data_IF_554150933762
#
_entry.id   IF_554150933762
#
_cell.length_a   1.000
_cell.length_b   1.000
_cell.length_c   1.000
_cell.angle_alpha   90.00
_cell.angle_beta   90.00
_cell.angle_gamma   90.00
#
_symmetry.space_group_name_H-M   'P 1'
#
loop_
_entity.id
_entity.type
_entity.pdbx_description
1 polymer ?
#
# COMPACT_ATOMS: atom_id res chain seq x y z
N UNK A 1 6.66 -28.59 5.16
CA UNK A 1 8.12 -28.34 4.68
C UNK A 1 7.75 -26.31 5.30
N UNK A 2 8.00 -26.06 5.86
CA UNK A 2 7.95 -24.68 6.07
C UNK A 2 9.12 -24.10 4.76
N UNK A 3 8.33 -23.50 4.17
CA UNK A 3 9.12 -22.83 2.70
C UNK A 3 10.16 -21.65 3.17
N UNK A 4 10.99 -20.97 3.79
CA UNK A 4 11.60 -19.79 3.87
C UNK A 4 12.47 -19.66 2.83
N UNK A 5 12.44 -18.26 2.09
CA UNK A 5 13.25 -17.31 1.61
C UNK A 5 14.25 -16.83 2.46
N UNK A 6 16.15 -16.92 1.75
CA UNK A 6 17.07 -16.42 2.10
C UNK A 6 16.67 -14.86 2.19
N UNK A 7 16.70 -13.99 3.16
CA UNK A 7 16.69 -12.09 2.66
C UNK A 7 17.76 -11.72 3.49
N UNK A 8 18.21 -10.67 2.91
CA UNK A 8 18.66 -9.85 3.67
C UNK A 8 17.83 -8.12 4.05
N UNK A 9 17.59 -8.27 5.22
CA UNK A 9 16.87 -7.21 6.03
C UNK A 9 17.34 -5.28 5.81
N UNK A 10 16.31 -4.77 5.68
CA UNK A 10 16.72 -3.29 5.64
C UNK A 10 17.59 -2.60 7.01
N UNK A 11 17.93 -2.29 7.10
CA UNK A 11 18.96 -1.70 8.09
C UNK A 11 17.74 -1.05 9.32
N UNK A 12 18.50 -2.01 10.35
CA UNK A 12 17.82 -1.88 11.47
C UNK A 12 16.49 -2.79 11.48
N UNK A 13 16.01 -3.39 10.69
CA UNK A 13 14.83 -4.17 10.89
C UNK A 13 15.43 -5.87 11.40
N UNK A 14 14.72 -6.30 12.29
CA UNK A 14 14.99 -7.92 12.45
C UNK A 14 13.30 -8.89 11.76
N UNK A 15 13.71 -10.09 11.86
CA UNK A 15 12.37 -10.97 11.32
C UNK A 15 11.44 -10.77 11.96
N UNK A 16 11.23 -10.55 13.45
CA UNK A 16 10.18 -10.04 14.15
C UNK A 16 9.47 -8.95 14.14
N UNK A 17 10.27 -7.82 13.54
CA UNK A 17 10.47 -6.45 13.23
C UNK A 17 9.74 -6.01 12.06
N UNK A 18 9.78 -7.38 10.76
CA UNK A 18 9.53 -7.18 9.60
C UNK A 18 8.04 -6.35 9.61
N UNK A 19 7.91 -5.02 8.61
CA UNK A 19 6.60 -4.83 8.36
C UNK A 19 5.98 -5.09 7.28
N UNK A 20 4.62 -5.05 7.08
CA UNK A 20 4.32 -5.74 5.77
C UNK A 20 4.54 -4.67 4.59
N UNK A 21 5.16 -3.07 5.15
CA UNK A 21 5.54 -1.91 3.84
C UNK A 21 6.77 -2.57 3.51
N UNK A 22 7.66 -3.37 4.48
CA UNK A 22 9.14 -3.85 3.71
C UNK A 22 9.52 -4.10 2.85
N UNK A 23 10.62 -3.99 2.17
CA UNK A 23 10.91 -4.57 1.19
C UNK A 23 11.89 -5.61 1.13
N UNK A 24 12.07 -7.07 1.96
CA UNK A 24 13.55 -7.60 2.17
C UNK A 24 14.32 -8.25 0.84
N UNK A 25 15.66 -8.30 0.44
CA UNK A 25 16.02 -8.23 -0.73
C UNK A 25 16.68 -10.01 -0.80
N UNK A 26 15.80 -10.49 -1.40
CA UNK A 26 16.27 -12.26 -1.59
C UNK A 26 17.36 -12.42 -1.84
N UNK A 27 17.91 -13.39 -1.21
CA UNK A 27 19.40 -13.61 -1.82
C UNK A 27 19.51 -14.89 -2.30
N UNK A 28 20.14 -14.72 -3.39
CA UNK A 28 19.89 -16.15 -4.21
C UNK A 28 21.17 -17.07 -4.59
N UNK A 29 22.75 -16.38 -4.04
CA UNK A 29 23.57 -16.32 -4.15
C UNK A 29 24.63 -16.17 -3.16
N UNK A 30 25.51 -16.31 -2.65
CA UNK A 30 26.61 -15.66 -1.29
C UNK A 30 27.75 -15.91 -2.42
N UNK A 31 28.43 -15.01 -2.95
CA UNK A 31 30.07 -14.71 -3.96
C UNK A 31 30.58 -14.60 -2.98
N UNK A 32 31.82 -15.01 -3.12
CA UNK A 32 33.16 -14.08 -2.67
C UNK A 32 33.66 -13.44 -3.70
N UNK A 33 33.98 -11.93 -2.90
CA UNK A 33 34.39 -10.85 -3.46
C UNK A 33 35.81 -11.02 -3.86
N UNK A 34 36.24 -10.06 -4.78
CA UNK A 34 38.29 -9.50 -4.87
C UNK A 34 38.64 -9.25 -3.98
N UNK A 35 38.22 -8.69 -2.71
CA UNK A 35 38.30 -8.66 -1.04
C UNK A 35 38.52 -9.67 -0.40
N UNK A 36 38.39 -10.82 -0.96
CA UNK A 36 38.32 -12.11 0.34
C UNK A 36 37.22 -11.95 0.78
N UNK A 37 36.57 -11.26 0.71
CA UNK A 37 35.09 -11.16 1.89
C UNK A 37 33.87 -12.03 1.48
N UNK A 38 33.11 -12.31 1.97
CA UNK A 38 31.55 -13.02 1.52
C UNK A 38 30.41 -11.37 0.99
N UNK A 39 29.61 -11.73 0.26
CA UNK A 39 28.40 -10.62 -0.06
C UNK A 39 27.34 -11.87 -0.04
N UNK A 40 26.11 -11.32 0.10
CA UNK A 40 26.12 -10.39 1.52
C UNK A 40 26.71 -11.30 2.35
N UNK A 41 27.21 -10.59 3.30
CA UNK A 41 28.10 -10.75 5.02
C UNK A 41 27.29 -12.09 5.17
N UNK A 42 27.23 -13.20 5.49
CA UNK A 42 26.69 -14.54 5.63
C UNK A 42 25.03 -14.30 7.23
N UNK A 43 26.30 -13.69 7.85
CA UNK A 43 25.56 -12.94 9.46
C UNK A 43 24.48 -11.82 9.06
N UNK A 44 24.25 -11.21 8.42
CA UNK A 44 22.99 -10.42 7.58
C UNK A 44 22.05 -11.13 7.18
N UNK A 45 22.10 -12.66 6.61
CA UNK A 45 21.09 -13.15 5.95
C UNK A 45 20.16 -13.55 7.54
N UNK A 46 18.66 -13.49 6.98
CA UNK A 46 17.77 -13.84 7.77
C UNK A 46 16.82 -14.77 6.79
N UNK A 47 16.69 -15.95 7.54
CA UNK A 47 14.91 -16.49 6.68
C UNK A 47 13.73 -15.65 6.98
N UNK A 48 12.65 -15.34 6.25
CA UNK A 48 11.44 -15.05 6.41
C UNK A 48 10.34 -16.15 5.68
N UNK A 49 9.39 -15.97 6.08
CA UNK A 49 8.07 -16.98 5.43
C UNK A 49 8.30 -17.01 4.08
N UNK A 50 7.97 -17.88 3.60
CA UNK A 50 8.01 -17.58 1.85
C UNK A 50 6.59 -17.29 1.33
N UNK A 51 6.79 -16.40 -0.21
CA UNK A 51 5.39 -16.26 -0.29
C UNK A 51 4.45 -17.40 -1.10
N UNK A 52 3.58 -17.74 -0.88
CA UNK A 52 2.55 -18.71 -1.27
C UNK A 52 2.29 -18.06 -2.59
N UNK A 53 2.15 -19.57 -3.62
CA UNK A 53 2.00 -19.29 -4.96
C UNK A 53 0.41 -19.09 -5.50
N UNK A 54 -0.43 -18.39 -4.77
CA UNK A 54 -1.32 -18.11 -4.92
C UNK A 54 -2.57 -16.60 -4.94
N UNK A 55 -1.12 -15.99 -4.84
CA UNK A 55 -1.43 -14.45 -5.27
C UNK A 55 -2.20 -14.17 -6.68
N UNK A 56 -3.03 -13.20 -6.56
CA UNK A 56 -3.60 -12.71 -7.66
C UNK A 56 -5.24 -14.00 -8.15
N UNK A 57 -5.45 -15.22 -7.14
CA UNK A 57 -6.25 -15.63 -7.55
C UNK A 57 -7.77 -15.54 -6.94
N UNK A 58 -7.55 -14.29 -6.95
CA UNK A 58 -9.24 -13.63 -5.87
C UNK A 58 -9.55 -13.86 -4.79
N UNK A 59 -8.68 -14.45 -3.77
CA UNK A 59 -8.62 -14.94 -2.46
C UNK A 59 -7.39 -14.12 -1.72
N UNK A 60 -8.00 -13.78 -0.88
CA UNK A 60 -7.02 -13.15 0.28
C UNK A 60 -6.31 -13.68 1.22
N UNK A 61 -4.91 -14.42 0.81
CA UNK A 61 -4.12 -14.84 1.59
C UNK A 61 -3.10 -13.71 2.56
N UNK A 62 -3.52 -14.26 3.59
CA UNK A 62 -3.16 -13.04 4.99
C UNK A 62 -1.49 -12.93 4.75
N UNK A 63 -0.92 -14.11 4.57
CA UNK A 63 0.70 -14.62 4.37
C UNK A 63 1.42 -13.59 2.97
N UNK A 64 0.66 -13.27 2.08
CA UNK A 64 0.93 -12.95 1.01
C UNK A 64 0.42 -11.12 1.10
N UNK A 65 -0.34 -10.74 1.99
CA UNK A 65 -0.50 -9.67 2.26
C UNK A 65 0.58 -8.68 2.51
N UNK A 66 1.21 -8.44 1.79
CA UNK A 66 2.87 -7.63 2.45
C UNK A 66 3.76 -7.35 1.13
N UNK A 67 4.21 -5.80 0.87
CA UNK A 67 4.84 -5.72 -0.18
C UNK A 67 5.79 -6.84 -0.32
N UNK A 68 7.25 -7.62 0.03
CA UNK A 68 7.38 -8.54 -0.27
C UNK A 68 6.90 -10.18 -1.02
N UNK A 69 5.56 -9.84 -0.67
CA UNK A 69 4.75 -10.76 -1.70
C UNK A 69 3.58 -10.17 -2.74
N UNK A 70 4.10 -8.58 -3.01
CA UNK A 70 3.66 -7.87 -3.96
C UNK A 70 1.89 -7.25 -3.24
N UNK A 71 1.45 -7.59 -2.09
CA UNK A 71 0.20 -7.63 -1.44
C UNK A 71 -0.70 -8.53 -1.98
N UNK A 72 -0.20 -9.78 -1.77
CA UNK A 72 -1.10 -10.60 -2.80
C UNK A 72 -1.76 -10.84 -4.19
N UNK A 73 -1.21 -9.48 -4.85
CA UNK A 73 -1.84 -9.50 -6.04
C UNK A 73 -2.64 -8.83 -6.11
N UNK A 74 -3.20 -8.20 -5.07
CA UNK A 74 -4.19 -7.34 -4.89
C UNK A 74 -5.41 -8.13 -4.26
N UNK A 75 -5.12 -9.05 -3.92
CA UNK A 75 -7.02 -9.82 -3.53
C UNK A 75 -7.38 -9.33 -2.23
N UNK A 76 -6.64 -8.74 -1.43
CA UNK A 76 -6.98 -8.29 0.10
C UNK A 76 -7.47 -6.69 0.00
N UNK A 77 -7.50 -6.02 -1.76
CA UNK A 77 -7.72 -5.01 -1.86
C UNK A 77 -9.37 -4.97 -2.20
N UNK A 78 -10.11 -4.76 -1.81
CA UNK A 78 -11.43 -3.91 -2.63
C UNK A 78 -11.52 -3.45 -4.06
N UNK A 79 -10.83 -2.45 -4.07
CA UNK A 79 -10.67 -1.92 -5.47
C UNK A 79 -9.95 -2.27 -6.48
N UNK A 80 -9.30 -3.63 -6.42
CA UNK A 80 -8.31 -4.40 -7.32
C UNK A 80 -9.26 -5.03 -7.43
N UNK A 81 -10.22 -5.95 -7.24
CA UNK A 81 -11.10 -6.99 -7.00
C UNK A 81 -12.63 -6.09 -8.59
N UNK A 82 -12.54 -7.13 -9.30
CA UNK A 82 -13.65 -6.94 -10.21
C UNK A 82 -14.92 -7.04 -9.14
N UNK A 83 -15.53 -8.10 -8.27
CA UNK A 83 -16.40 -8.44 -7.47
C UNK A 83 -16.72 -6.92 -6.28
N UNK A 84 -15.46 -6.24 -6.49
CA UNK A 84 -15.24 -5.10 -5.19
C UNK A 84 -15.22 -5.63 -3.89
N UNK A 85 -15.40 -6.87 -3.97
CA UNK A 85 -15.51 -7.72 -2.45
C UNK A 85 -14.23 -8.79 -2.57
N UNK A 86 -13.54 -8.46 -1.44
CA UNK A 86 -12.75 -9.29 -0.81
C UNK A 86 -13.52 -10.48 -0.04
N UNK A 87 -12.80 -11.79 -1.03
CA UNK A 87 -13.21 -13.17 -0.16
C UNK A 87 -11.77 -13.95 0.90
N UNK A 88 -12.17 -14.59 1.63
CA UNK A 88 -11.19 -14.77 2.66
C UNK A 88 -10.94 -16.01 2.71
N UNK A 89 -10.38 -17.00 2.69
CA UNK A 89 -9.80 -18.34 2.82
C UNK A 89 -9.67 -18.57 4.55
N UNK A 90 -10.52 -19.18 5.01
CA UNK A 90 -10.57 -19.56 6.27
C UNK A 90 -11.83 -18.34 7.34
N UNK A 91 -12.34 -18.70 7.76
CA UNK A 91 -13.61 -17.67 9.01
C UNK A 91 -12.55 -16.63 10.09
N UNK A 92 -11.39 -16.67 10.07
CA UNK A 92 -10.89 -16.01 11.16
C UNK A 92 -9.39 -15.29 10.88
N UNK A 93 -9.87 -14.26 9.93
CA UNK A 93 -8.96 -12.76 9.95
C UNK A 93 -9.62 -12.17 10.93
N UNK A 94 -8.63 -11.70 11.77
CA UNK A 94 -8.16 -10.55 12.52
C UNK A 94 -8.60 -9.31 11.58
N UNK A 95 -9.65 -8.21 11.74
CA UNK A 95 -9.73 -6.90 11.08
C UNK A 95 -8.85 -6.74 10.82
N UNK A 96 -7.31 -6.31 10.86
CA UNK A 96 -5.93 -6.19 10.68
C UNK A 96 -5.06 -6.96 9.53
N UNK A 97 -4.95 -8.43 9.53
CA UNK A 97 -4.70 -8.72 8.78
C UNK A 97 -5.63 -9.37 6.91
N UNK A 98 -6.70 -8.99 7.20
CA UNK A 98 -7.35 -8.95 6.14
C UNK A 98 -7.53 -7.55 5.75
N UNK A 99 -7.42 -6.29 6.62
CA UNK A 99 -7.48 -5.15 5.85
C UNK A 99 -6.43 -5.03 4.58
N UNK A 100 -6.89 -3.55 3.36
CA UNK A 100 -5.90 -3.85 2.52
C UNK A 100 -5.09 -3.34 2.93
N UNK A 101 -3.66 -3.58 2.83
CA UNK A 101 -2.10 -3.12 2.92
C UNK A 101 -1.53 -2.58 1.72
N UNK A 102 -1.87 -2.30 0.92
CA UNK A 102 -1.14 -1.96 -0.66
C UNK A 102 -1.29 -0.19 -0.73
N UNK A 103 -0.20 0.00 -0.53
CA UNK A 103 -0.27 1.69 -0.29
C UNK A 103 -0.30 2.30 -2.07
N UNK A 104 -0.68 1.62 -2.49
CA UNK A 104 -0.88 1.47 -3.78
C UNK A 104 -2.56 1.45 -4.29
N UNK A 105 -3.57 0.46 -3.76
CA UNK A 105 -4.60 0.33 -4.22
C UNK A 105 -5.06 2.35 -3.26
N UNK A 106 -6.83 2.14 -4.24
CA UNK A 106 -7.12 2.83 -4.39
C UNK A 106 -7.94 3.40 -3.14
N UNK A 107 -8.08 3.14 -2.68
CA UNK A 107 -8.54 3.22 -0.60
C UNK A 107 -7.49 3.68 -0.21
N UNK A 108 -6.00 3.50 -0.32
CA UNK A 108 -5.30 3.75 0.55
C UNK A 108 -4.83 5.16 0.17
N UNK A 109 -4.85 5.28 -1.58
CA UNK A 109 -4.50 6.36 -2.31
C UNK A 109 -4.88 7.52 -2.07
N UNK A 110 -6.26 7.59 -1.63
CA UNK A 110 -6.74 8.76 -1.16
C UNK A 110 -6.70 9.44 0.56
N UNK A 111 -6.29 8.70 1.35
CA UNK A 111 -5.63 9.02 2.78
C UNK A 111 -4.49 9.88 2.59
N UNK A 112 -3.34 9.15 1.63
CA UNK A 112 -2.37 9.66 1.53
C UNK A 112 -2.31 11.32 0.67
N UNK A 113 -3.42 11.91 -0.01
CA UNK A 113 -3.34 12.79 -0.76
C UNK A 113 -4.07 13.84 0.67
N UNK A 114 -4.97 13.76 1.63
CA UNK A 114 -5.45 14.57 2.31
C UNK A 114 -4.36 14.93 3.74
N UNK A 115 -3.43 13.82 3.61
CA UNK A 115 -2.10 14.24 4.64
C UNK A 115 -0.93 15.15 4.21
N UNK A 116 -1.30 15.62 2.79
CA UNK A 116 -0.52 16.89 2.41
C UNK A 116 -1.01 18.00 2.11
N UNK A 117 -2.39 17.83 3.01
CA UNK A 117 -3.17 18.98 2.87
C UNK A 117 -3.72 19.79 4.39
N UNK A 118 -2.61 19.53 5.26
CA UNK A 118 -2.47 20.35 6.86
C UNK A 118 -1.28 20.82 7.22
N UNK A 119 -1.10 22.28 6.55
CA UNK A 119 -0.15 23.16 6.73
C UNK A 119 -0.18 24.45 6.32
N UNK A 120 -1.26 25.30 7.11
CA UNK A 120 -1.16 26.64 6.85
C UNK A 120 -2.03 27.60 7.16
N UNK A 121 -1.92 27.77 8.51
CA UNK A 121 -3.22 28.84 9.83
C UNK A 121 -2.63 29.79 9.25
N UNK A 122 -3.12 31.29 9.15
CA UNK A 122 -2.54 31.95 9.41
C UNK A 122 -3.62 33.57 8.58
N UNK A 123 -4.59 34.02 9.27
CA UNK A 123 -4.64 35.23 9.51
C UNK A 123 -5.61 36.40 8.21
N UNK A 124 -6.43 36.65 8.65
CA UNK A 124 -6.94 38.23 8.96
C UNK A 124 -7.63 39.14 7.91
N UNK A 125 -8.48 39.63 7.87
CA UNK A 125 -8.79 41.14 8.01
C UNK A 125 -9.68 41.63 6.45
N UNK A 126 -11.10 41.91 6.64
CA UNK A 126 -10.68 43.45 6.27
C UNK A 126 -11.74 43.98 4.69
N UNK A 127 -12.73 44.04 4.84
CA UNK A 127 -13.33 45.20 4.04
C UNK A 127 -14.01 45.38 2.92
N UNK A 128 -15.56 45.60 2.81
CA UNK A 128 -16.32 46.63 2.52
C UNK A 128 -16.55 47.27 0.87
N UNK A 129 -18.04 47.19 0.23
CA UNK A 129 -17.99 47.95 -0.31
C UNK A 129 -18.16 46.70 -1.79
N UNK A 130 -19.10 47.29 -2.67
CA UNK A 130 -20.54 48.21 -2.74
C UNK A 130 -20.72 48.39 -4.47
N UNK A 131 -22.15 48.52 -4.73
CA UNK A 131 -22.31 48.77 -6.40
C UNK A 131 -22.35 47.39 -7.53
N UNK A 132 -22.69 47.56 -8.06
CA UNK A 132 -24.20 48.06 -8.53
C UNK A 132 -24.44 47.37 -9.94
N UNK A 133 -25.87 47.00 -10.59
CA UNK A 133 -26.64 47.69 -11.66
C UNK A 133 -26.34 46.72 -12.78
N UNK A 134 -27.68 46.36 -13.85
CA UNK A 134 -27.90 45.93 -14.92
C UNK A 134 -27.47 44.89 -15.57
N UNK A 135 -28.60 43.89 -16.17
CA UNK A 135 -30.10 44.46 -16.83
C UNK A 135 -29.84 43.77 -18.26
N UNK A 136 -31.30 43.15 -18.59
CA UNK A 136 -31.45 42.22 -19.44
C UNK A 136 -30.84 40.73 -19.55
N UNK A 137 -31.92 39.90 -20.16
CA UNK A 137 -33.04 40.08 -20.56
C UNK A 137 -33.25 39.34 -21.61
N UNK A 138 -34.78 38.42 -22.05
CA UNK A 138 -35.16 37.60 -22.85
C UNK A 138 -35.16 36.33 -23.14
N UNK A 139 -35.33 34.92 -23.53
CA UNK A 139 -36.55 34.70 -23.69
C UNK A 139 -36.80 33.66 -24.72
N UNK A 140 -38.44 33.28 -24.19
CA UNK A 140 -39.08 32.09 -24.98
C UNK A 140 -38.41 30.19 -24.65
N UNK A 141 -38.63 29.38 -24.57
CA UNK A 141 -40.00 29.41 -24.63
C UNK A 141 -40.61 27.69 -25.10
N UNK A 142 -41.99 27.29 -24.57
CA UNK A 142 -42.60 26.45 -24.80
C UNK A 142 -41.98 24.64 -24.63
N UNK A 143 -42.45 23.87 -23.70
CA UNK A 143 -43.57 22.64 -23.85
C UNK A 143 -43.41 22.29 -25.29
N UNK A 144 -42.87 20.71 -25.33
CA UNK A 144 -44.18 19.61 -26.11
C UNK A 144 -42.70 18.78 -25.35
#
# INVERSE_FOLDING_TARGET
MDLCDPVVLPNGATVDSLQHWMLPTKVQSIVCTGMMKWYPEPQDIHCIQSCEPFGGDGWCDTINNRAYCQYDGGDCCPSTLSTRKVIQFGADCNQDDCTCRDPDAEENKRRAKDSGRGGGGGGGGGGGGGGGGGGGGGGGGGMQ
#
